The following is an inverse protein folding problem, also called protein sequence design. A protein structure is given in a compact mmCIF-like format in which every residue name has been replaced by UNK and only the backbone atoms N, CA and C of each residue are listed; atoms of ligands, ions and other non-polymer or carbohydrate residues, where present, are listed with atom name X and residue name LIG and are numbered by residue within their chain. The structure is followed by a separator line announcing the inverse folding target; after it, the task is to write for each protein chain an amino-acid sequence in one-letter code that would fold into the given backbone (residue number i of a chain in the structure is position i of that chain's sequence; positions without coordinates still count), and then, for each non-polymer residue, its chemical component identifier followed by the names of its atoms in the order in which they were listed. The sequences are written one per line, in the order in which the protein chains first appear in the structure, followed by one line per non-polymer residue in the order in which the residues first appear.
data_IF_633441771669
#
_entry.id   IF_633441771669
#
_cell.length_a   1.000
_cell.length_b   1.000
_cell.length_c   1.000
_cell.angle_alpha   90.00
_cell.angle_beta   90.00
_cell.angle_gamma   90.00
#
_symmetry.space_group_name_H-M   'P 1'
#
loop_
_entity.id
_entity.type
_entity.pdbx_description
1 polymer ?
#
# COMPACT_ATOMS: atom_id res chain seq x y z
N UNK A 1 -13.84 -2.37 -7.41
CA UNK A 1 -14.94 -3.44 -7.76
C UNK A 1 -14.32 -4.34 -6.73
N UNK A 2 -15.17 -5.49 -6.48
CA UNK A 2 -14.77 -6.97 -5.65
C UNK A 2 -13.87 -7.23 -6.11
N UNK A 3 -12.76 -7.81 -5.65
CA UNK A 3 -11.62 -8.08 -5.97
C UNK A 3 -10.43 -7.52 -7.01
N UNK A 4 -10.88 -5.91 -6.28
CA UNK A 4 -9.72 -5.25 -7.21
C UNK A 4 -9.18 -4.49 -6.19
N UNK A 5 -8.04 -4.89 -5.59
CA UNK A 5 -6.69 -4.43 -4.83
C UNK A 5 -5.53 -3.30 -5.14
N UNK A 6 -5.44 -3.52 -6.75
CA UNK A 6 -4.86 -2.88 -7.55
C UNK A 6 -5.39 -1.19 -7.81
N UNK A 7 -6.81 -1.16 -7.10
CA UNK A 7 -7.66 0.02 -7.11
C UNK A 7 -7.73 0.53 -6.31
N UNK A 8 -7.51 -0.43 -4.76
CA UNK A 8 -7.17 -0.02 -3.28
C UNK A 8 -5.88 1.04 -2.72
N UNK A 9 -6.16 2.12 -2.68
CA UNK A 9 -4.72 2.62 -2.42
C UNK A 9 -4.31 2.52 -1.03
N UNK A 10 -4.81 1.96 -0.24
CA UNK A 10 -4.50 1.73 1.24
C UNK A 10 -3.35 0.34 1.02
N UNK A 11 -3.80 -0.37 -0.03
CA UNK A 11 -2.45 -1.43 -0.35
C UNK A 11 -1.35 -0.93 -0.49
N UNK A 12 -1.49 0.19 -1.21
CA UNK A 12 -0.26 0.80 -1.20
C UNK A 12 0.51 1.38 -0.27
N UNK A 13 -0.40 1.77 0.87
CA UNK A 13 -0.10 2.25 2.02
C UNK A 13 0.26 1.25 2.89
N UNK A 14 -0.09 -0.13 3.37
CA UNK A 14 0.39 -1.27 3.61
C UNK A 14 1.40 -1.80 3.15
N UNK A 15 2.08 -1.68 1.95
CA UNK A 15 2.96 -2.17 1.43
C UNK A 15 4.34 -0.98 1.72
N UNK A 16 3.71 0.20 1.58
CA UNK A 16 5.28 1.41 2.33
C UNK A 16 5.46 0.63 3.60
N UNK A 17 4.41 0.50 4.63
CA UNK A 17 4.75 -0.04 5.81
C UNK A 17 5.67 -1.50 5.77
N UNK A 18 5.18 -2.39 5.04
CA UNK A 18 6.07 -4.00 4.84
C UNK A 18 7.22 -3.37 4.63
N UNK A 19 7.16 -2.61 3.65
CA UNK A 19 8.64 -2.25 2.90
C UNK A 19 9.91 -1.87 4.37
N UNK A 20 9.43 -0.54 4.68
CA UNK A 20 10.10 -0.18 5.46
C UNK A 20 10.43 -0.93 6.79
N UNK A 21 9.26 -2.02 7.41
CA UNK A 21 9.37 -2.80 8.59
C UNK A 21 10.53 -4.08 8.01
N UNK A 22 10.23 -4.23 7.05
CA UNK A 22 10.92 -5.13 6.21
C UNK A 22 10.88 -6.81 7.15
N UNK A 23 12.28 -7.61 7.18
CA UNK A 23 12.54 -8.83 7.96
C UNK A 23 12.38 -8.40 9.56
N UNK A 24 12.28 -7.68 10.29
CA UNK A 24 12.05 -6.92 11.64
C UNK A 24 10.77 -7.27 11.91
N UNK A 25 9.77 -7.26 10.84
CA UNK A 25 8.68 -7.61 11.38
C UNK A 25 8.15 -9.13 12.14
N UNK A 26 9.22 -9.66 11.06
CA UNK A 26 9.13 -11.45 11.68
C UNK A 26 9.75 -11.59 12.94
N UNK A 27 10.42 -10.72 13.23
CA UNK A 27 11.55 -11.19 14.45
C UNK A 27 10.61 -10.59 15.99
N UNK A 28 9.66 -10.16 15.99
CA UNK A 28 8.83 -8.85 16.64
C UNK A 28 7.89 -10.43 17.64
N UNK A 29 8.38 -10.48 18.66
CA UNK A 29 7.58 -11.64 19.32
C UNK A 29 6.15 -11.36 19.95
N UNK A 30 6.30 -9.87 20.46
CA UNK A 30 5.36 -9.47 21.49
C UNK A 30 4.52 -8.40 20.54
N UNK A 31 2.99 -8.75 20.33
CA UNK A 31 1.87 -8.06 20.12
C UNK A 31 1.63 -6.22 20.11
N UNK A 32 2.03 -6.23 21.55
CA UNK A 32 1.86 -4.95 22.06
C UNK A 32 3.78 -4.16 21.28
N UNK A 33 4.66 -4.67 20.86
CA UNK A 33 5.39 -3.82 20.36
C UNK A 33 5.07 -3.93 18.95
N UNK A 34 4.77 -5.14 18.28
CA UNK A 34 3.95 -4.39 16.60
C UNK A 34 3.64 -3.48 16.44
N UNK A 35 2.42 -3.55 17.36
CA UNK A 35 1.34 -2.03 17.19
C UNK A 35 2.05 -0.75 17.46
N UNK A 36 3.30 -0.91 18.42
CA UNK A 36 3.73 0.31 18.64
C UNK A 36 4.56 0.58 17.14
N UNK A 37 5.53 -0.54 16.69
CA UNK A 37 6.01 -0.38 15.59
C UNK A 37 5.15 0.05 14.38
N UNK A 38 4.46 -0.22 14.22
CA UNK A 38 3.09 -0.19 13.07
C UNK A 38 2.68 1.25 13.28
N UNK A 39 2.18 1.26 14.28
CA UNK A 39 2.03 2.64 14.45
C UNK A 39 2.68 3.80 13.98
N UNK A 40 3.80 3.55 14.58
CA UNK A 40 4.95 4.47 14.39
C UNK A 40 5.20 5.19 13.09
N UNK A 41 5.61 3.56 12.20
CA UNK A 41 5.65 3.91 10.84
C UNK A 41 4.10 4.78 10.04
N UNK A 42 3.02 4.13 10.71
CA UNK A 42 2.09 4.81 10.20
C UNK A 42 2.22 6.49 10.25
N UNK A 43 2.53 7.04 11.37
CA UNK A 43 2.66 8.78 11.83
C UNK A 43 3.73 9.10 11.10
N UNK A 44 5.18 8.12 10.04
CA UNK A 44 5.69 8.70 9.69
C UNK A 44 5.31 8.38 8.44
N UNK A 45 4.11 8.65 7.69
CA UNK A 45 3.70 8.50 6.33
C UNK A 45 3.51 9.67 5.81
N UNK A 46 4.16 10.75 5.12
CA UNK A 46 4.10 11.93 4.81
C UNK A 46 3.21 12.31 4.47
N UNK A 47 2.54 13.29 4.21
CA UNK A 47 1.53 14.40 3.51
C UNK A 47 2.00 14.16 1.62
N UNK A 48 2.80 14.38 1.21
CA UNK A 48 3.21 14.37 0.05
C UNK A 48 3.06 13.05 -0.84
N UNK A 49 3.05 11.57 0.28
CA UNK A 49 2.62 10.23 -0.31
C UNK A 49 1.32 10.31 -0.90
N UNK A 50 0.40 10.51 0.42
CA UNK A 50 -0.47 10.51 0.03
C UNK A 50 -1.36 11.09 -1.27
N UNK A 51 -0.95 12.39 -1.33
CA UNK A 51 -0.95 13.23 -2.29
C UNK A 51 -0.82 12.68 -3.68
N UNK A 52 0.64 11.50 -3.72
CA UNK A 52 1.10 11.18 -4.99
C UNK A 52 -0.43 9.98 -5.39
N UNK A 53 -0.44 8.97 -3.80
CA UNK A 53 -1.46 8.01 -4.03
C UNK A 53 -2.52 8.61 -4.74
N UNK A 54 -3.63 9.36 -4.54
CA UNK A 54 -5.23 10.01 -4.91
C UNK A 54 -4.35 10.48 -5.98
N UNK A 55 -3.52 11.24 -6.35
CA UNK A 55 -3.10 11.86 -7.90
C UNK A 55 -2.98 10.53 -9.27
N UNK A 56 -2.59 9.60 -8.21
CA UNK A 56 -2.33 8.24 -9.11
C UNK A 56 -3.45 7.38 -9.15
N UNK A 57 -4.72 7.91 -9.05
CA UNK A 57 -5.81 6.87 -9.55
C UNK A 57 -6.29 6.87 -10.74
N UNK A 58 -6.07 8.19 -11.44
CA UNK A 58 -6.69 8.27 -13.06
C UNK A 58 -5.56 7.37 -13.55
N UNK A 59 -4.76 6.87 -13.57
CA UNK A 59 -3.53 6.31 -14.52
C UNK A 59 -3.61 4.45 -13.60
N UNK A 60 -4.28 4.40 -12.66
CA UNK A 60 -5.03 3.64 -12.35
C UNK A 60 -6.45 2.73 -12.98
N UNK A 61 -6.74 3.57 -13.19
CA UNK A 61 -8.04 3.29 -14.16
C UNK A 61 -8.08 2.87 -14.88
N UNK A 62 -7.41 3.99 -15.91
CA UNK A 62 -6.96 3.94 -16.92
C UNK A 62 -6.32 2.72 -17.62
N UNK A 63 -5.49 2.18 -16.83
CA UNK A 63 -4.75 0.63 -16.82
C UNK A 63 -5.90 -0.59 -16.86
N UNK A 64 -6.75 -0.18 -15.49
CA UNK A 64 -8.14 -1.33 -15.83
C UNK A 64 -8.35 -1.52 -17.21
N UNK A 65 -9.19 -0.04 -17.48
CA UNK A 65 -9.60 0.40 -18.74
C UNK A 65 -8.70 -0.38 -19.98
N UNK A 66 -7.73 -0.41 -20.23
CA UNK A 66 -6.76 -1.04 -21.29
C UNK A 66 -6.76 -2.62 -21.17
N UNK A 67 -6.74 -2.89 -20.04
CA UNK A 67 -6.67 -4.10 -19.76
C UNK A 67 -8.04 -5.15 -19.51
N UNK A 68 -9.26 -4.37 -20.41
CA UNK A 68 -10.45 -4.92 -20.35
C UNK A 68 -11.21 -5.17 -18.89
N UNK A 69 -10.75 -4.42 -17.65
CA UNK A 69 -11.18 -5.07 -16.72
C UNK A 69 -10.46 -6.13 -15.78
N UNK A 70 -9.46 -7.04 -15.99
CA UNK A 70 -8.35 -7.63 -15.58
C UNK A 70 -7.57 -6.58 -15.18
N UNK A 71 -7.01 -7.66 -13.77
CA UNK A 71 -5.92 -7.21 -13.27
C UNK A 71 -4.75 -6.45 -13.40
N UNK A 72 -4.12 -4.98 -12.88
CA UNK A 72 -2.92 -4.53 -13.58
C UNK A 72 -1.56 -4.88 -12.77
N UNK A 73 -0.70 -4.16 -13.17
CA UNK A 73 0.44 -4.05 -12.54
C UNK A 73 0.61 -3.17 -11.26
N UNK A 74 -0.18 -2.62 -10.74
CA UNK A 74 -0.68 -2.36 -9.48
C UNK A 74 -0.84 -2.71 -8.29
N UNK A 75 -0.77 -4.28 -8.76
CA UNK A 75 -0.90 -5.08 -7.63
C UNK A 75 0.44 -5.73 -7.13
N UNK A 76 1.24 -5.10 -8.44
CA UNK A 76 2.43 -5.79 -7.91
C UNK A 76 3.93 -5.05 -7.46
N UNK A 77 3.81 -3.80 -7.82
CA UNK A 77 4.80 -2.46 -8.00
C UNK A 77 4.50 -2.09 -6.53
N UNK A 78 4.80 -2.54 -5.43
CA UNK A 78 5.20 -2.17 -4.29
C UNK A 78 6.47 -1.94 -4.02
#
# INVERSE_FOLDING_TARGET
PPQSPDLNLIEALRADIETELGETIGLIQVIEVLKIIIRNTWDNIIVDRLDRLIRSMPRKLEAVIAAGGQATRYYIDN
#
